data_IF_088197911451
#
_entry.id   IF_088197911451
#
_cell.length_a   1.000
_cell.length_b   1.000
_cell.length_c   1.000
_cell.angle_alpha   90.00
_cell.angle_beta   90.00
_cell.angle_gamma   90.00
#
_symmetry.space_group_name_H-M   'P 1'
#
loop_
_entity.id
_entity.type
_entity.pdbx_description
1 polymer ?
#
# COMPACT_ATOMS: atom_id res chain seq x y z
N UNK A 1 37.13 27.90 -10.67
CA UNK A 1 36.04 27.24 -10.45
C UNK A 1 34.89 26.90 -10.16
N UNK A 2 34.49 26.19 -11.16
CA UNK A 2 32.83 26.11 -11.87
C UNK A 2 31.97 25.69 -10.58
N UNK A 3 30.66 26.14 -10.29
CA UNK A 3 30.06 25.79 -9.31
C UNK A 3 28.66 25.10 -9.57
N UNK A 4 28.43 24.15 -9.45
CA UNK A 4 27.28 23.66 -9.70
C UNK A 4 26.01 23.86 -8.57
N UNK A 5 24.88 24.58 -9.60
CA UNK A 5 23.90 24.74 -9.21
C UNK A 5 22.79 23.64 -9.11
N UNK A 6 22.72 23.67 -7.74
CA UNK A 6 21.44 22.01 -7.42
C UNK A 6 19.99 22.57 -6.95
N UNK A 7 19.05 21.96 -7.14
CA UNK A 7 17.53 22.01 -7.43
C UNK A 7 17.42 22.37 -5.34
N UNK A 8 17.04 23.50 -5.17
CA UNK A 8 17.27 23.90 -3.74
C UNK A 8 15.90 22.80 -2.76
N UNK A 9 15.83 22.28 -1.81
CA UNK A 9 14.78 22.08 -1.03
C UNK A 9 13.75 23.21 -0.50
N UNK A 10 12.93 23.98 -0.99
CA UNK A 10 12.14 25.00 -0.63
C UNK A 10 10.42 24.18 0.45
N UNK A 11 11.41 23.37 1.18
CA UNK A 11 10.08 22.98 2.42
C UNK A 11 10.82 21.32 3.34
N UNK A 12 9.74 21.35 3.96
CA UNK A 12 10.08 20.03 5.06
C UNK A 12 9.10 19.11 4.25
N UNK A 13 9.38 18.35 3.18
CA UNK A 13 8.76 17.49 2.49
C UNK A 13 8.65 17.56 0.67
N UNK A 14 9.57 18.45 0.68
CA UNK A 14 9.59 18.68 -1.05
C UNK A 14 10.95 17.31 -1.15
N UNK A 15 10.70 16.91 -2.31
CA UNK A 15 11.51 15.96 -3.00
C UNK A 15 11.80 16.10 -4.66
N UNK A 16 10.69 16.40 -5.37
CA UNK A 16 10.97 17.06 -6.56
C UNK A 16 10.68 18.42 -6.70
N UNK A 17 10.64 18.86 -8.00
CA UNK A 17 9.79 20.56 -7.97
C UNK A 17 9.74 21.16 -9.82
N UNK A 18 9.38 21.45 -9.75
CA UNK A 18 9.01 22.22 -11.37
C UNK A 18 9.95 23.35 -12.01
N UNK A 19 11.04 23.72 -12.85
CA UNK A 19 11.59 24.46 -13.38
C UNK A 19 10.21 25.51 -14.46
N UNK A 20 9.56 25.90 -14.29
CA UNK A 20 8.61 26.20 -15.01
C UNK A 20 9.35 27.33 -15.98
N UNK A 21 10.20 28.39 -15.81
CA UNK A 21 11.13 29.22 -16.61
C UNK A 21 12.39 29.74 -16.22
N UNK A 22 13.78 30.04 -17.21
CA UNK A 22 14.74 30.66 -17.11
C UNK A 22 14.59 31.75 -16.73
N UNK A 23 15.24 32.69 -15.95
CA UNK A 23 14.80 33.85 -16.20
C UNK A 23 16.46 34.92 -16.19
N UNK A 24 17.65 33.85 -16.79
CA UNK A 24 18.66 33.93 -16.87
C UNK A 24 19.35 33.05 -18.16
N UNK A 25 20.15 33.22 -19.31
CA UNK A 25 20.42 32.75 -20.14
C UNK A 25 22.10 32.11 -20.45
N UNK A 26 22.41 30.67 -20.99
CA UNK A 26 23.94 30.55 -20.80
C UNK A 26 24.63 31.94 -22.00
N UNK A 27 25.22 32.19 -21.20
CA UNK A 27 26.54 33.56 -21.31
C UNK A 27 26.23 34.70 -20.73
N UNK A 28 25.12 34.59 -19.63
CA UNK A 28 24.89 35.73 -18.79
C UNK A 28 25.67 35.73 -17.51
N UNK A 29 26.28 36.82 -17.08
CA UNK A 29 26.74 37.35 -16.18
C UNK A 29 25.60 37.42 -14.77
N UNK A 30 25.73 37.16 -13.46
CA UNK A 30 25.14 36.30 -12.98
C UNK A 30 25.82 37.36 -11.48
N UNK A 31 24.69 37.58 -10.39
CA UNK A 31 25.28 38.42 -9.29
C UNK A 31 24.97 37.51 -7.88
N UNK A 32 25.73 37.10 -6.92
CA UNK A 32 25.37 36.39 -6.12
C UNK A 32 23.88 36.85 -5.32
N UNK A 33 22.64 36.16 -4.85
CA UNK A 33 21.79 37.10 -4.70
C UNK A 33 20.69 37.77 -6.06
N UNK A 34 20.79 37.16 -6.74
CA UNK A 34 20.38 37.75 -8.76
C UNK A 34 19.02 36.24 -8.93
N UNK A 35 17.80 36.51 -9.07
CA UNK A 35 16.97 35.54 -9.43
C UNK A 35 17.66 34.46 -10.90
N UNK A 36 17.43 33.21 -11.07
CA UNK A 36 17.97 32.97 -11.57
C UNK A 36 16.54 31.80 -12.78
N UNK A 37 15.85 31.26 -12.19
CA UNK A 37 14.70 30.49 -12.68
C UNK A 37 13.61 30.46 -11.61
N UNK A 38 12.50 30.51 -12.21
CA UNK A 38 10.89 30.23 -11.76
C UNK A 38 10.91 29.11 -11.16
N UNK A 39 10.54 28.42 -9.83
CA UNK A 39 10.27 27.00 -9.44
C UNK A 39 9.20 26.76 -8.75
N UNK A 40 8.32 26.10 -9.58
CA UNK A 40 6.87 26.04 -9.06
C UNK A 40 6.98 24.38 -8.33
N UNK A 41 5.98 24.49 -7.14
CA UNK A 41 5.89 23.18 -6.25
C UNK A 41 4.68 23.31 -6.26
N UNK A 42 4.20 21.96 -5.32
CA UNK A 42 3.14 21.64 -4.74
C UNK A 42 2.21 22.58 -3.65
N UNK A 43 3.00 23.30 -3.25
CA UNK A 43 2.06 24.45 -2.42
C UNK A 43 2.71 26.09 -3.16
N UNK A 44 3.99 26.68 -3.49
CA UNK A 44 4.03 27.64 -4.22
C UNK A 44 4.92 27.77 -5.38
N UNK A 45 5.07 28.35 -6.06
CA UNK A 45 5.92 29.15 -7.24
C UNK A 45 6.97 30.40 -6.70
N UNK A 46 8.20 29.98 -6.89
CA UNK A 46 9.09 30.61 -6.62
C UNK A 46 10.42 30.85 -7.33
N UNK A 47 10.73 32.26 -7.15
CA UNK A 47 11.91 32.47 -7.72
C UNK A 47 13.45 32.08 -7.29
N UNK A 48 13.94 31.53 -7.73
CA UNK A 48 15.55 30.96 -7.04
C UNK A 48 16.58 31.76 -7.41
N UNK A 49 17.18 32.68 -6.24
CA UNK A 49 18.25 32.95 -5.99
C UNK A 49 19.84 32.49 -6.56
N UNK A 50 20.24 32.98 -7.10
CA UNK A 50 22.13 32.47 -7.21
C UNK A 50 23.04 32.66 -6.10
N UNK A 51 23.37 31.23 -5.59
CA UNK A 51 24.10 30.98 -4.56
C UNK A 51 25.60 31.51 -4.39
N UNK A 52 25.78 31.65 -6.04
CA UNK A 52 27.23 32.06 -6.36
C UNK A 52 27.39 33.60 -7.59
N UNK A 53 28.11 33.89 -7.48
CA UNK A 53 28.33 35.03 -8.83
C UNK A 53 29.60 34.43 -10.01
N UNK A 54 29.35 34.69 -11.08
CA UNK A 54 29.87 34.52 -12.31
C UNK A 54 29.25 34.78 -13.68
N UNK A 55 29.58 33.45 -14.81
CA UNK A 55 29.08 33.23 -15.88
C UNK A 55 28.32 31.90 -15.81
N UNK A 56 27.09 32.07 -16.52
CA UNK A 56 25.94 30.71 -16.30
C UNK A 56 26.66 30.40 -17.45
N UNK A 57 27.59 28.97 -17.46
CA UNK A 57 28.21 28.20 -18.60
C UNK A 57 27.28 27.31 -19.26
N UNK A 58 27.06 26.58 -18.20
CA UNK A 58 25.79 25.71 -19.14
C UNK A 58 24.06 25.43 -18.07
N UNK A 59 22.98 25.19 -18.76
CA UNK A 59 21.60 24.64 -18.01
C UNK A 59 21.82 23.67 -18.67
N UNK A 60 21.77 22.47 -17.32
CA UNK A 60 21.60 21.07 -17.43
C UNK A 60 20.38 20.60 -17.93
N UNK A 61 19.11 21.48 -17.10
CA UNK A 61 18.04 20.88 -16.51
C UNK A 61 17.34 22.28 -17.70
N UNK A 62 16.23 22.29 -18.72
CA UNK A 62 15.72 23.09 -19.49
C UNK A 62 14.66 23.69 -18.76
N UNK A 63 13.73 23.20 -18.47
CA UNK A 63 11.87 23.04 -18.30
C UNK A 63 11.32 22.27 -18.08
N UNK A 64 10.91 21.76 -16.71
CA UNK A 64 10.50 20.28 -16.63
C UNK A 64 10.99 20.22 -15.08
N UNK A 65 10.47 19.37 -14.56
CA UNK A 65 10.60 18.16 -13.17
C UNK A 65 11.66 18.00 -12.99
N UNK A 66 12.69 18.01 -11.90
CA UNK A 66 13.81 17.84 -11.12
C UNK A 66 13.97 17.54 -9.75
N UNK A 67 14.73 16.71 -9.16
CA UNK A 67 14.72 16.16 -7.73
C UNK A 67 15.58 16.79 -7.47
N UNK A 68 15.38 17.10 -6.04
CA UNK A 68 15.72 17.98 -5.14
C UNK A 68 17.61 17.62 -4.60
N UNK A 69 18.13 18.59 -5.07
CA UNK A 69 19.53 17.89 -5.19
C UNK A 69 20.59 17.63 -6.34
N UNK A 70 19.80 17.54 -7.60
CA UNK A 70 20.02 17.81 -8.62
C UNK A 70 20.81 19.10 -9.20
N UNK A 71 22.32 18.27 -10.04
CA UNK A 71 22.60 19.60 -10.64
C UNK A 71 21.64 20.29 -12.05
N UNK A 72 21.44 21.23 -11.81
CA UNK A 72 20.32 22.11 -13.17
C UNK A 72 21.00 23.09 -13.67
N UNK A 73 22.07 23.61 -13.30
CA UNK A 73 23.16 24.39 -14.29
C UNK A 73 24.54 24.63 -13.56
N UNK A 74 25.66 25.34 -14.27
CA UNK A 74 26.80 25.39 -13.57
C UNK A 74 27.08 26.81 -13.95
N UNK A 75 27.47 27.28 -12.77
CA UNK A 75 28.29 28.90 -13.06
C UNK A 75 29.61 28.78 -12.83
N UNK A 76 30.71 29.59 -13.45
CA UNK A 76 32.14 29.56 -13.77
C UNK A 76 32.82 30.74 -14.23
N UNK A 77 34.08 30.74 -14.63
CA UNK A 77 34.67 31.69 -15.27
C UNK A 77 34.22 31.67 -16.57
N UNK A 78 34.47 32.57 -17.68
CA UNK A 78 33.94 32.27 -18.80
C UNK A 78 34.94 31.77 -19.79
N UNK A 79 36.13 31.01 -19.58
CA UNK A 79 36.82 30.30 -20.19
C UNK A 79 37.60 28.76 -19.63
N UNK A 80 36.46 28.60 -18.18
CA UNK A 80 36.67 27.12 -17.66
C UNK A 80 35.74 25.86 -18.13
N UNK A 81 36.98 25.07 -18.10
CA UNK A 81 36.32 23.49 -19.25
C UNK A 81 35.15 22.92 -18.43
N UNK A 82 34.20 22.60 -18.23
CA UNK A 82 33.00 22.46 -17.60
C UNK A 82 32.58 20.70 -18.19
N UNK A 83 33.52 20.34 -18.62
CA UNK A 83 33.02 19.03 -19.58
C UNK A 83 33.50 17.85 -18.17
N UNK A 84 34.08 17.94 -17.34
CA UNK A 84 34.49 16.38 -15.90
C UNK A 84 32.81 16.43 -15.27
N UNK A 85 32.81 17.83 -14.78
CA UNK A 85 31.33 18.02 -13.94
C UNK A 85 30.28 17.63 -14.54
N UNK A 86 29.56 17.97 -16.21
CA UNK A 86 28.90 17.43 -17.09
C UNK A 86 28.64 16.07 -16.81
N UNK A 87 29.80 15.27 -16.93
CA UNK A 87 29.78 13.64 -17.27
C UNK A 87 29.79 13.15 -15.64
N UNK A 88 30.14 14.25 -14.56
CA UNK A 88 29.59 13.18 -12.84
C UNK A 88 28.02 13.44 -13.16
N UNK A 89 27.27 14.68 -13.80
CA UNK A 89 25.67 14.74 -13.40
C UNK A 89 25.16 14.04 -14.53
N UNK A 90 25.82 13.28 -15.50
CA UNK A 90 24.92 12.24 -16.17
C UNK A 90 25.22 10.86 -15.55
N UNK A 91 25.77 10.91 -14.48
CA UNK A 91 25.72 9.56 -14.03
C UNK A 91 24.59 8.68 -13.12
N UNK A 92 23.42 8.78 -13.11
CA UNK A 92 22.00 8.61 -12.64
C UNK A 92 21.34 8.19 -13.87
N UNK A 93 20.66 6.92 -12.58
CA UNK A 93 20.24 5.99 -13.87
C UNK A 93 18.84 6.65 -15.41
N UNK A 94 19.17 6.08 -16.23
CA UNK A 94 18.29 6.26 -17.13
C UNK A 94 16.76 6.26 -17.45
N UNK A 95 16.15 7.50 -17.53
CA UNK A 95 14.67 7.58 -18.19
C UNK A 95 14.40 7.82 -19.56
N UNK A 96 13.46 7.52 -19.82
CA UNK A 96 13.43 7.04 -21.37
C UNK A 96 12.56 8.53 -21.93
N UNK A 97 13.19 8.61 -23.16
CA UNK A 97 12.49 9.96 -23.95
C UNK A 97 11.92 9.90 -25.38
N UNK A 98 11.04 10.18 -25.53
CA UNK A 98 10.11 9.80 -26.88
C UNK A 98 10.18 10.97 -28.16
N UNK A 99 10.49 10.68 -29.16
CA UNK A 99 11.11 11.34 -30.31
C UNK A 99 9.80 13.03 -30.53
N UNK A 100 10.35 14.04 -30.52
CA UNK A 100 9.93 14.89 -31.65
C UNK A 100 8.87 15.03 -32.68
N UNK A 101 8.58 16.28 -32.84
CA UNK A 101 7.54 16.53 -33.81
C UNK A 101 8.18 17.80 -34.69
N UNK A 102 8.36 17.92 -35.79
CA UNK A 102 8.70 18.95 -36.93
C UNK A 102 7.56 20.00 -36.97
N UNK A 103 8.36 21.42 -37.75
CA UNK A 103 7.99 22.75 -36.74
C UNK A 103 6.62 23.08 -37.86
N UNK A 104 6.37 24.26 -37.41
CA UNK A 104 5.11 25.36 -38.23
C UNK A 104 4.75 25.57 -40.03
N UNK A 105 3.80 25.89 -40.37
CA UNK A 105 3.73 26.69 -41.36
C UNK A 105 2.68 27.94 -41.75
N UNK A 106 3.09 28.68 -42.17
CA UNK A 106 2.69 30.11 -41.94
C UNK A 106 1.04 30.20 -42.76
N UNK A 107 0.66 31.46 -41.96
CA UNK A 107 -0.64 32.03 -43.23
C UNK A 107 -0.87 33.63 -42.34
N UNK A 108 -0.66 34.49 -43.49
CA UNK A 108 -1.12 35.77 -43.28
C UNK A 108 -2.16 36.42 -43.37
N UNK A 109 -2.67 37.56 -42.91
CA UNK A 109 -3.96 38.01 -42.87
C UNK A 109 -4.97 38.29 -44.31
N UNK A 110 -6.04 38.63 -43.76
CA UNK A 110 -7.43 39.01 -44.13
C UNK A 110 -8.73 38.98 -43.90
N UNK A 111 -9.20 39.57 -42.92
CA UNK A 111 -9.42 41.23 -42.44
C UNK A 111 -10.75 41.45 -42.75
N UNK A 112 -11.32 42.78 -42.07
CA UNK A 112 -12.49 43.26 -42.36
C UNK A 112 -13.72 42.11 -40.87
N UNK A 113 -14.19 42.92 -39.68
CA UNK A 113 -14.90 43.78 -39.78
C UNK A 113 -16.49 42.99 -39.68
N UNK A 114 -17.54 43.20 -38.87
CA UNK A 114 -17.69 44.62 -38.25
C UNK A 114 -18.76 44.29 -36.72
N UNK A 115 -18.15 45.17 -35.40
CA UNK A 115 -18.47 45.62 -34.32
C UNK A 115 -19.91 45.43 -34.24
N UNK A 116 -20.04 44.74 -32.55
CA UNK A 116 -20.91 45.98 -31.62
C UNK A 116 -20.84 44.79 -30.25
N UNK A 117 -20.12 45.24 -29.29
CA UNK A 117 -20.62 45.29 -27.79
C UNK A 117 -20.73 46.62 -27.16
N UNK A 118 -21.37 46.96 -26.22
CA UNK A 118 -21.43 47.81 -25.33
C UNK A 118 -21.82 47.17 -23.60
N UNK A 119 -21.05 47.89 -22.85
CA UNK A 119 -21.05 46.71 -21.40
C UNK A 119 -22.21 47.15 -20.40
N UNK A 120 -22.76 46.62 -19.41
CA UNK A 120 -22.91 47.00 -17.77
C UNK A 120 -23.79 47.70 -17.32
N UNK A 121 -24.67 46.95 -16.22
CA UNK A 121 -24.40 47.63 -14.91
C UNK A 121 -25.66 46.84 -14.53
N UNK A 122 -24.62 46.41 -12.98
CA UNK A 122 -25.00 46.67 -11.36
C UNK A 122 -26.72 45.62 -10.99
N UNK A 123 -26.48 44.92 -9.51
CA UNK A 123 -27.21 44.22 -9.00
C UNK A 123 -28.51 44.92 -8.29
N UNK A 124 -29.02 45.07 -7.01
CA UNK A 124 -29.96 43.97 -6.29
C UNK A 124 -30.99 44.02 -6.86
N UNK A 125 -32.10 43.30 -5.49
CA UNK A 125 -32.26 43.53 -4.29
C UNK A 125 -32.43 42.07 -3.20
N UNK A 126 -32.40 43.23 -1.78
CA UNK A 126 -31.99 42.08 -1.02
C UNK A 126 -33.25 42.63 -0.22
N UNK A 127 -33.89 41.38 0.58
CA UNK A 127 -34.61 41.62 2.65
C UNK A 127 -33.84 40.16 2.66
N UNK A 128 -33.37 40.80 4.07
CA UNK A 128 -33.92 41.04 5.30
C UNK A 128 -34.42 39.91 6.51
N UNK A 129 -34.41 39.11 7.22
CA UNK A 129 -34.46 40.03 8.98
C UNK A 129 -33.51 39.27 9.59
N UNK A 130 -32.66 39.64 10.20
CA UNK A 130 -32.47 40.02 11.63
C UNK A 130 -32.74 38.35 12.62
N UNK A 131 -32.00 38.15 13.79
CA UNK A 131 -31.10 38.59 14.52
C UNK A 131 -29.70 37.20 15.00
N UNK A 132 -29.32 38.64 15.89
CA UNK A 132 -28.31 38.14 17.22
C UNK A 132 -27.70 38.70 18.34
N UNK A 133 -27.96 37.91 19.56
CA UNK A 133 -27.25 38.93 20.32
C UNK A 133 -26.06 37.95 20.86
N UNK A 134 -25.47 38.46 22.17
CA UNK A 134 -24.11 37.90 22.62
C UNK A 134 -24.05 37.59 24.39
N UNK A 135 -23.34 36.74 24.51
CA UNK A 135 -22.22 36.48 25.80
C UNK A 135 -22.21 37.31 26.51
N UNK A 136 -22.06 36.63 28.09
CA UNK A 136 -20.69 36.84 28.85
C UNK A 136 -20.46 35.59 29.59
N UNK A 137 -19.67 35.46 29.81
CA UNK A 137 -17.93 35.08 31.26
C UNK A 137 -18.76 34.57 32.95
N UNK A 138 -18.05 33.86 33.05
CA UNK A 138 -16.44 33.22 33.60
C UNK A 138 -15.92 31.77 33.71
N UNK A 139 -14.79 31.96 34.44
CA UNK A 139 -14.04 31.89 34.84
C UNK A 139 -12.76 31.15 34.49
N UNK A 140 -11.35 31.35 35.64
CA UNK A 140 -9.76 30.22 35.19
C UNK A 140 -9.23 30.39 36.98
N UNK A 141 -7.93 30.29 37.34
CA UNK A 141 -7.12 29.95 36.27
C UNK A 141 -6.64 28.70 36.71
N UNK A 142 -5.31 27.65 37.04
CA UNK A 142 -4.02 28.17 36.36
C UNK A 142 -3.16 27.05 36.91
N UNK A 143 -1.57 26.72 36.81
CA UNK A 143 -0.40 27.22 36.24
C UNK A 143 0.74 26.98 36.04
N UNK A 144 1.91 26.31 35.64
CA UNK A 144 3.41 26.61 35.59
C UNK A 144 3.89 25.36 36.61
N UNK A 145 5.15 24.68 35.58
CA UNK A 145 5.93 24.15 35.07
C UNK A 145 7.55 23.78 35.67
N UNK A 146 8.01 22.60 34.23
CA UNK A 146 9.12 22.47 34.33
C UNK A 146 9.70 21.22 35.03
N UNK A 147 11.04 20.62 34.81
CA UNK A 147 11.69 19.83 33.77
C UNK A 147 12.16 18.58 33.65
N UNK A 148 13.21 18.48 33.00
CA UNK A 148 13.89 16.60 32.67
C UNK A 148 15.13 16.91 33.81
N UNK A 149 15.80 15.50 33.90
CA UNK A 149 16.83 15.14 33.85
C UNK A 149 17.25 13.38 33.75
N UNK A 150 17.77 13.14 33.20
CA UNK A 150 19.24 11.84 33.05
C UNK A 150 19.09 10.73 34.19
N UNK A 151 20.09 9.66 33.78
CA UNK A 151 20.63 8.67 34.10
C UNK A 151 22.03 8.67 35.10
N UNK A 152 22.04 7.18 36.12
CA UNK A 152 23.63 6.78 35.89
C UNK A 152 23.30 4.80 35.98
N UNK A 153 23.71 4.45 35.34
CA UNK A 153 24.92 4.17 35.03
C UNK A 153 26.03 3.11 35.85
N UNK A 154 25.98 1.90 35.61
CA UNK A 154 27.14 0.61 35.47
C UNK A 154 28.25 -0.03 36.66
N UNK A 155 27.94 -0.96 37.15
CA UNK A 155 29.29 -1.73 36.88
C UNK A 155 29.48 -2.54 38.14
N UNK A 156 29.65 -3.77 37.24
CA UNK A 156 30.67 -4.94 36.75
C UNK A 156 31.15 -5.80 38.55
N UNK A 157 31.62 -6.78 37.91
CA UNK A 157 32.41 -8.41 38.80
C UNK A 157 31.73 -9.36 40.02
N UNK A 158 31.88 -10.49 39.95
CA UNK A 158 33.24 -11.34 39.10
C UNK A 158 32.87 -13.04 39.52
N UNK A 159 32.87 -13.78 38.65
CA UNK A 159 33.34 -15.18 39.78
C UNK A 159 32.06 -16.00 39.32
N UNK A 160 32.31 -17.70 38.98
CA UNK A 160 33.85 -18.17 38.74
C UNK A 160 33.65 -19.73 39.21
N UNK A 161 33.23 -20.64 38.22
CA UNK A 161 33.07 -22.01 38.80
C UNK A 161 32.50 -22.48 40.26
N UNK A 162 32.38 -24.07 40.60
CA UNK A 162 32.71 -25.15 39.42
C UNK A 162 31.39 -26.34 39.45
N UNK A 163 31.27 -27.34 38.84
CA UNK A 163 30.38 -28.34 38.83
C UNK A 163 30.59 -29.11 39.79
N UNK A 164 29.76 -29.72 40.43
CA UNK A 164 29.64 -31.48 40.64
C UNK A 164 28.20 -32.25 40.56
N UNK A 165 28.64 -33.11 40.27
CA UNK A 165 27.86 -34.43 39.89
C UNK A 165 26.63 -35.12 40.84
N UNK A 166 25.22 -34.97 40.69
CA UNK A 166 24.14 -35.87 41.20
C UNK A 166 23.98 -36.82 41.00
N UNK A 167 23.86 -37.90 41.66
CA UNK A 167 23.64 -39.33 41.33
C UNK A 167 22.04 -39.88 40.41
N UNK A 168 22.63 -40.79 39.36
CA UNK A 168 21.41 -41.42 38.59
C UNK A 168 20.51 -41.82 39.45
N UNK A 169 18.76 -41.53 39.39
CA UNK A 169 17.79 -42.70 40.22
C UNK A 169 17.60 -44.11 39.37
N UNK A 170 16.87 -44.92 39.85
CA UNK A 170 16.68 -46.51 39.81
C UNK A 170 16.05 -46.97 38.77
N UNK A 171 16.08 -47.11 37.86
CA UNK A 171 14.67 -47.79 36.57
C UNK A 171 13.57 -48.29 37.04
N UNK A 172 12.47 -48.01 36.32
CA UNK A 172 11.17 -48.55 37.04
C UNK A 172 11.08 -50.27 36.67
N UNK A 173 10.32 -50.83 37.65
CA UNK A 173 9.52 -52.36 37.82
C UNK A 173 9.71 -52.69 39.04
N UNK A 174 11.23 -52.09 39.83
CA UNK A 174 11.43 -52.66 41.02
C UNK A 174 10.31 -52.54 42.14
N UNK A 175 9.81 -53.58 42.95
CA UNK A 175 8.29 -53.52 43.64
C UNK A 175 8.50 -52.26 45.29
N UNK A 176 8.08 -51.59 44.80
CA UNK A 176 7.97 -50.53 46.34
C UNK A 176 7.75 -51.25 47.38
N UNK A 177 8.74 -51.87 48.20
CA UNK A 177 8.31 -51.96 49.91
C UNK A 177 8.45 -50.33 50.30
N UNK A 178 6.99 -50.56 50.67
CA UNK A 178 6.73 -49.55 51.93
C UNK A 178 5.58 -50.30 52.93
N UNK A 179 5.67 -49.72 54.09
CA UNK A 179 5.14 -49.41 55.13
C UNK A 179 3.57 -49.14 55.05
N UNK A 180 2.74 -50.24 56.07
CA UNK A 180 1.09 -49.56 55.32
C UNK A 180 1.30 -48.04 56.17
N UNK A 181 1.27 -47.93 57.27
CA UNK A 181 1.24 -46.39 57.54
C UNK A 181 1.94 -45.06 56.72
N UNK A 182 3.44 -45.78 56.01
CA UNK A 182 3.99 -44.85 55.01
C UNK A 182 2.77 -44.57 54.02
N UNK A 183 2.51 -45.95 53.37
CA UNK A 183 1.35 -45.56 52.53
C UNK A 183 0.16 -44.96 52.80
N UNK A 184 0.05 -44.61 53.34
CA UNK A 184 -1.23 -43.78 54.09
C UNK A 184 -1.32 -42.44 54.09
N UNK A 185 0.52 -42.07 55.38
CA UNK A 185 0.71 -40.29 55.39
C UNK A 185 1.11 -40.01 53.80
N UNK A 186 1.28 -40.95 52.60
CA UNK A 186 2.23 -40.45 51.23
C UNK A 186 0.67 -39.86 50.92
N UNK A 187 -0.32 -40.80 50.66
CA UNK A 187 -1.11 -40.56 49.82
C UNK A 187 -2.04 -39.22 50.71
N UNK A 188 -2.11 -39.36 51.92
CA UNK A 188 -2.75 -38.04 52.63
C UNK A 188 -2.26 -36.72 52.49
N UNK A 189 -0.62 -37.00 52.44
CA UNK A 189 0.26 -35.16 51.68
C UNK A 189 0.63 -35.59 50.15
N UNK A 190 0.34 -36.30 49.29
CA UNK A 190 0.61 -35.97 47.81
C UNK A 190 1.75 -36.06 47.40
N UNK A 191 2.60 -37.50 48.62
CA UNK A 191 4.15 -37.23 48.18
C UNK A 191 3.88 -38.85 47.63
N UNK A 192 5.11 -38.69 46.24
CA UNK A 192 5.36 -40.24 45.83
C UNK A 192 6.55 -41.12 46.32
N UNK A 193 5.88 -42.29 46.43
CA UNK A 193 6.97 -43.30 47.25
C UNK A 193 7.95 -43.89 46.20
N UNK A 194 8.08 -43.76 45.25
CA UNK A 194 9.24 -44.06 44.13
C UNK A 194 10.52 -43.44 44.22
N UNK A 195 9.95 -41.56 44.97
CA UNK A 195 10.90 -40.53 44.45
C UNK A 195 12.28 -41.07 46.20
N UNK A 196 11.29 -41.50 47.09
CA UNK A 196 11.43 -41.39 48.64
C UNK A 196 12.47 -42.52 48.94
N UNK A 197 14.03 -42.37 49.27
CA UNK A 197 14.70 -43.35 49.84
C UNK A 197 14.34 -43.84 51.00
N UNK A 198 13.78 -45.46 51.17
CA UNK A 198 13.47 -46.22 52.19
C UNK A 198 14.37 -46.70 53.20
N UNK A 199 14.65 -45.86 54.61
CA UNK A 199 15.45 -46.37 55.66
C UNK A 199 15.33 -47.42 56.36
N UNK A 200 14.21 -48.07 55.97
CA UNK A 200 13.94 -49.27 56.45
C UNK A 200 14.29 -50.65 56.52
N UNK A 201 14.19 -51.88 57.21
CA UNK A 201 15.11 -53.10 56.68
C UNK A 201 14.39 -53.58 55.68
N UNK A 202 15.13 -53.83 54.86
CA UNK A 202 15.39 -54.43 53.49
C UNK A 202 14.74 -53.54 52.03
N UNK A 203 15.50 -52.37 52.70
CA UNK A 203 14.99 -50.41 51.72
C UNK A 203 13.71 -49.97 51.66
N UNK A 204 12.94 -50.07 53.10
CA UNK A 204 11.57 -50.15 53.46
C UNK A 204 11.40 -49.15 53.19
N UNK A 205 10.15 -47.99 53.06
CA UNK A 205 10.03 -46.64 53.49
C UNK A 205 9.07 -46.85 54.34
N UNK A 206 9.28 -46.57 55.65
CA UNK A 206 8.53 -46.05 56.84
C UNK A 206 8.50 -44.71 57.39
N UNK A 207 7.43 -44.46 58.00
CA UNK A 207 6.66 -43.47 58.39
C UNK A 207 7.49 -41.77 58.53
N UNK A 208 8.62 -42.11 59.36
CA UNK A 208 9.21 -40.90 59.60
C UNK A 208 10.13 -40.89 58.09
N UNK A 209 9.99 -41.77 57.32
CA UNK A 209 11.01 -41.36 55.98
C UNK A 209 9.50 -40.29 54.87
N UNK A 210 8.59 -40.49 55.34
CA UNK A 210 7.22 -39.38 54.59
C UNK A 210 7.34 -38.48 55.34
N UNK A 211 7.20 -38.52 56.30
CA UNK A 211 6.99 -37.24 57.46
C UNK A 211 8.51 -36.00 57.28
N UNK A 212 9.58 -36.64 57.17
CA UNK A 212 10.80 -35.89 57.10
C UNK A 212 10.70 -35.43 55.58
N UNK A 213 10.27 -36.00 54.34
CA UNK A 213 10.50 -35.09 53.53
C UNK A 213 8.93 -34.25 53.30
N UNK A 214 8.24 -34.49 54.15
CA UNK A 214 6.84 -33.11 54.29
C UNK A 214 7.32 -31.94 54.80
N UNK A 215 8.39 -32.17 55.98
CA UNK A 215 8.16 -31.35 57.03
C UNK A 215 9.86 -29.89 56.40
N UNK A 216 10.62 -31.02 55.48
CA UNK A 216 11.61 -30.17 54.98
C UNK A 216 10.77 -29.04 53.85
N UNK A 217 9.89 -28.96 53.13
CA UNK A 217 9.53 -28.12 52.46
C UNK A 217 9.14 -27.12 53.16
N UNK A 218 10.20 -25.81 53.05
CA UNK A 218 10.30 -24.90 53.36
C UNK A 218 9.15 -23.75 51.94
N UNK A 219 8.19 -23.18 52.75
CA UNK A 219 7.10 -22.84 51.21
C UNK A 219 8.29 -21.72 50.30
N UNK A 220 8.11 -22.40 49.11
CA UNK A 220 9.09 -21.96 48.18
C UNK A 220 8.29 -20.66 47.99
N UNK A 221 9.35 -19.21 48.11
CA UNK A 221 8.38 -17.73 48.09
C UNK A 221 7.76 -17.83 46.21
N UNK A 222 6.70 -17.28 45.90
CA UNK A 222 6.21 -16.96 45.04
C UNK A 222 7.25 -16.34 44.11
N UNK A 223 7.91 -16.52 43.69
CA UNK A 223 9.03 -16.70 42.61
C UNK A 223 7.98 -15.76 41.48
N UNK A 224 7.61 -14.92 40.97
CA UNK A 224 6.86 -14.59 39.88
C UNK A 224 7.42 -15.57 38.81
N UNK A 225 6.05 -15.81 38.08
CA UNK A 225 6.52 -17.18 36.98
C UNK A 225 7.60 -16.31 35.93
N UNK A 226 8.77 -16.83 36.55
CA UNK A 226 10.32 -16.48 35.35
C UNK A 226 9.61 -16.90 34.04
N UNK A 227 9.42 -15.72 33.37
CA UNK A 227 9.01 -15.51 31.70
C UNK A 227 9.42 -16.99 31.03
N UNK A 228 8.71 -18.23 30.76
CA UNK A 228 9.58 -19.30 29.71
C UNK A 228 10.14 -18.41 28.77
N UNK A 229 11.07 -19.31 28.28
CA UNK A 229 12.24 -18.55 27.21
C UNK A 229 10.75 -18.25 25.91
N UNK A 230 10.26 -17.28 25.66
CA UNK A 230 9.19 -17.38 24.52
C UNK A 230 10.03 -18.10 23.40
N UNK A 231 9.43 -19.46 22.62
CA UNK A 231 10.19 -19.96 21.74
C UNK A 231 10.19 -18.89 20.82
N UNK A 232 11.45 -18.40 20.57
CA UNK A 232 11.56 -17.32 19.41
C UNK A 232 11.14 -17.71 17.97
N UNK A 233 10.00 -16.96 17.82
CA UNK A 233 8.77 -18.25 16.49
C UNK A 233 9.92 -17.74 15.32
N UNK A 234 10.90 -19.21 15.00
CA UNK A 234 11.66 -19.15 13.98
C UNK A 234 11.00 -18.30 12.30
N UNK A 235 11.57 -17.43 12.16
CA UNK A 235 10.84 -16.57 11.52
C UNK A 235 11.28 -17.39 9.86
N UNK A 236 10.76 -17.98 9.57
CA UNK A 236 10.46 -18.51 7.58
C UNK A 236 10.34 -17.49 6.89
N UNK A 237 11.48 -16.93 6.36
CA UNK A 237 11.44 -15.85 5.58
C UNK A 237 11.76 -16.37 4.35
N UNK A 238 9.84 -16.14 3.77
CA UNK A 238 9.65 -16.98 2.42
C UNK A 238 10.20 -16.06 1.42
N UNK A 239 11.16 -15.64 0.75
CA UNK A 239 11.25 -14.94 -0.46
C UNK A 239 10.31 -14.84 -1.34
N UNK A 240 10.23 -13.50 -1.92
CA UNK A 240 9.18 -13.87 -2.98
C UNK A 240 9.54 -14.16 -4.33
N UNK A 241 8.92 -15.38 -5.41
CA UNK A 241 8.90 -15.13 -6.49
C UNK A 241 8.63 -13.71 -6.99
N UNK A 242 9.69 -13.42 -8.53
CA UNK A 242 9.70 -12.46 -9.42
C UNK A 242 7.93 -11.59 -9.69
N UNK A 243 7.16 -13.05 -10.09
CA UNK A 243 5.87 -13.26 -10.33
C UNK A 243 5.08 -12.16 -9.73
N UNK A 244 5.24 -12.69 -8.01
CA UNK A 244 5.09 -12.32 -6.72
C UNK A 244 5.89 -10.77 -6.32
N UNK A 245 6.80 -10.88 -6.56
CA UNK A 245 7.39 -9.20 -6.40
C UNK A 245 6.92 -8.30 -7.41
N UNK A 246 6.52 -8.43 -8.73
CA UNK A 246 6.38 -7.74 -9.47
C UNK A 246 4.66 -7.24 -9.61
N UNK A 247 4.07 -8.40 -8.75
CA UNK A 247 2.19 -7.67 -8.53
C UNK A 247 2.30 -7.42 -7.21
N UNK A 248 3.15 -7.09 -6.09
CA UNK A 248 3.70 -6.40 -4.78
C UNK A 248 3.82 -5.08 -4.89
N UNK A 249 4.69 -4.92 -6.05
CA UNK A 249 5.27 -3.66 -6.72
C UNK A 249 3.94 -2.50 -6.76
N UNK A 250 3.09 -3.19 -8.04
CA UNK A 250 2.02 -2.93 -8.75
C UNK A 250 0.85 -2.42 -7.82
N UNK A 251 0.58 -3.34 -6.72
CA UNK A 251 -0.32 -3.18 -6.05
C UNK A 251 0.21 -2.14 -4.94
N UNK A 252 1.21 -1.94 -4.51
CA UNK A 252 1.66 -0.73 -4.00
C UNK A 252 1.83 0.41 -4.33
N UNK A 253 1.79 0.73 -5.69
CA UNK A 253 1.91 1.98 -6.33
C UNK A 253 0.17 2.09 -6.71
N UNK A 254 -0.73 0.91 -7.34
CA UNK A 254 -2.21 1.52 -7.47
C UNK A 254 -2.40 1.94 -6.22
N UNK A 255 -2.44 1.39 -5.01
CA UNK A 255 -2.81 2.64 -3.31
C UNK A 255 -2.19 3.47 -3.35
N UNK A 256 -1.94 4.34 -4.24
CA UNK A 256 -0.61 5.84 -4.24
C UNK A 256 -1.78 6.60 -4.82
N UNK A 257 -3.08 5.64 -5.39
CA UNK A 257 -3.59 6.75 -5.98
C UNK A 257 -4.73 6.81 -5.31
N UNK A 258 -5.33 8.12 -5.52
CA UNK A 258 -6.82 8.88 -4.39
C UNK A 258 -7.89 7.91 -4.53
N UNK A 259 -8.05 6.53 -4.04
CA UNK A 259 -9.54 6.11 -4.39
C UNK A 259 -10.13 6.49 -2.93
N UNK A 260 -11.54 6.82 -3.57
CA UNK A 260 -12.70 7.07 -2.83
C UNK A 260 -13.69 5.95 -3.31
N UNK A 261 -14.33 5.75 -1.84
CA UNK A 261 -15.19 4.36 -2.16
C UNK A 261 -16.87 4.51 -1.65
N UNK A 262 -17.25 3.64 -2.33
CA UNK A 262 -18.83 3.63 -2.72
C UNK A 262 -19.55 2.24 -2.29
N UNK A 263 -20.22 2.21 -1.28
CA UNK A 263 -20.85 0.77 -0.85
C UNK A 263 -22.87 1.14 -1.25
N UNK A 264 -22.98 0.04 -2.00
CA UNK A 264 -24.66 0.01 -2.17
C UNK A 264 -25.17 -1.51 -2.07
N UNK A 265 -26.03 -1.05 -1.69
CA UNK A 265 -27.39 -2.37 -1.84
C UNK A 265 -27.92 -2.80 -2.44
N UNK A 266 -27.96 -3.77 -3.38
CA UNK A 266 -29.55 -3.92 -4.88
C UNK A 266 -29.75 -5.27 -4.72
N UNK A 267 -31.33 -4.95 -5.20
CA UNK A 267 -32.16 -6.20 -4.94
C UNK A 267 -31.98 -6.64 -6.18
N UNK A 268 -31.45 -8.23 -6.09
CA UNK A 268 -30.95 -9.04 -7.10
C UNK A 268 -31.98 -9.79 -7.72
N UNK A 269 -33.04 -10.22 -7.46
CA UNK A 269 -34.83 -10.97 -7.36
C UNK A 269 -34.90 -10.97 -9.04
N UNK A 270 -34.96 -9.77 -9.48
CA UNK A 270 -35.26 -10.20 -10.73
C UNK A 270 -33.74 -10.74 -11.93
N UNK A 271 -32.62 -9.99 -11.29
CA UNK A 271 -31.65 -11.03 -11.89
C UNK A 271 -31.23 -11.90 -12.01
N UNK A 272 -31.96 -13.21 -10.61
CA UNK A 272 -31.53 -14.28 -10.80
C UNK A 272 -33.12 -14.81 -11.36
N UNK A 273 -34.00 -14.36 -11.76
CA UNK A 273 -35.29 -15.08 -12.00
C UNK A 273 -35.06 -14.44 -13.62
N UNK A 274 -34.48 -13.60 -14.39
CA UNK A 274 -34.04 -13.50 -15.65
C UNK A 274 -32.74 -14.57 -15.88
N UNK A 275 -31.69 -14.56 -15.09
CA UNK A 275 -30.93 -15.73 -15.62
C UNK A 275 -31.54 -17.11 -15.38
N UNK A 276 -32.21 -16.98 -14.78
CA UNK A 276 -33.49 -18.69 -14.49
C UNK A 276 -34.07 -18.92 -15.54
N UNK A 277 -34.74 -17.96 -16.24
CA UNK A 277 -35.55 -17.66 -18.00
C UNK A 277 -34.27 -18.41 -19.02
N UNK A 278 -33.15 -17.27 -18.72
CA UNK A 278 -32.26 -17.22 -19.69
C UNK A 278 -31.64 -19.30 -19.83
N UNK A 279 -31.27 -19.93 -18.41
CA UNK A 279 -31.44 -21.06 -18.40
C UNK A 279 -32.16 -22.22 -19.03
N UNK A 280 -33.80 -22.07 -19.11
CA UNK A 280 -34.98 -22.55 -19.43
C UNK A 280 -34.94 -22.72 -20.82
N UNK A 281 -34.50 -21.50 -21.39
CA UNK A 281 -34.34 -21.38 -22.87
C UNK A 281 -33.04 -21.63 -23.33
N UNK A 282 -32.36 -22.06 -22.98
CA UNK A 282 -30.79 -22.57 -23.31
C UNK A 282 -30.62 -23.80 -24.09
N UNK A 283 -30.34 -23.61 -25.50
CA UNK A 283 -29.90 -24.97 -26.32
C UNK A 283 -29.01 -25.94 -26.11
N UNK A 284 -29.23 -27.18 -26.73
CA UNK A 284 -27.92 -27.99 -26.83
C UNK A 284 -26.47 -28.01 -27.03
N UNK A 285 -25.75 -27.25 -25.95
CA UNK A 285 -23.99 -27.16 -26.64
C UNK A 285 -24.20 -25.71 -26.38
N UNK A 286 -24.97 -24.83 -25.69
CA UNK A 286 -25.21 -23.81 -25.22
C UNK A 286 -24.49 -23.59 -23.31
N UNK A 287 -23.71 -22.18 -23.94
CA UNK A 287 -22.98 -22.28 -22.26
C UNK A 287 -24.01 -21.70 -21.08
N UNK A 288 -24.32 -22.74 -19.75
CA UNK A 288 -25.20 -22.05 -19.17
C UNK A 288 -24.70 -20.76 -18.12
N UNK A 289 -25.08 -19.57 -18.36
CA UNK A 289 -24.88 -18.27 -17.59
C UNK A 289 -25.17 -18.32 -15.94
N UNK A 290 -24.24 -17.67 -15.98
CA UNK A 290 -23.79 -16.84 -14.55
C UNK A 290 -24.69 -15.64 -14.05
N UNK A 291 -24.14 -15.27 -13.04
CA UNK A 291 -24.55 -14.40 -11.91
C UNK A 291 -23.85 -13.26 -13.06
N UNK A 292 -22.76 -12.93 -13.10
CA UNK A 292 -21.47 -12.55 -13.23
C UNK A 292 -21.65 -12.37 -14.94
N UNK A 293 -22.39 -13.23 -15.59
CA UNK A 293 -22.45 -12.55 -17.26
C UNK A 293 -23.76 -11.36 -17.14
N UNK A 294 -24.64 -11.92 -16.27
CA UNK A 294 -25.56 -10.77 -16.25
C UNK A 294 -24.80 -9.44 -16.12
N UNK A 295 -24.28 -9.51 -14.91
CA UNK A 295 -23.67 -8.75 -14.37
C UNK A 295 -22.46 -7.85 -15.09
N UNK A 296 -21.88 -8.74 -16.07
CA UNK A 296 -21.00 -7.90 -16.98
C UNK A 296 -21.41 -7.18 -18.01
N UNK A 297 -22.91 -7.73 -18.30
CA UNK A 297 -23.89 -6.93 -19.52
C UNK A 297 -24.31 -6.15 -18.65
N UNK A 298 -24.91 -5.90 -17.92
CA UNK A 298 -25.57 -4.65 -16.68
C UNK A 298 -24.21 -3.75 -16.67
N UNK A 299 -23.22 -3.90 -16.43
CA UNK A 299 -21.96 -3.25 -16.00
C UNK A 299 -21.78 -2.40 -17.19
N UNK A 300 -21.65 -3.30 -18.59
CA UNK A 300 -21.34 -2.47 -19.97
C UNK A 300 -22.52 -1.70 -20.36
N UNK A 301 -23.59 -1.76 -19.76
CA UNK A 301 -25.06 -0.84 -20.12
C UNK A 301 -24.89 0.02 -19.36
N UNK A 302 -24.44 0.29 -18.16
CA UNK A 302 -23.42 1.05 -17.03
C UNK A 302 -22.86 2.28 -17.53
N UNK A 303 -21.79 1.69 -18.16
CA UNK A 303 -20.61 2.25 -18.53
C UNK A 303 -21.00 3.19 -20.20
N UNK A 304 -21.88 2.22 -20.87
CA UNK A 304 -22.81 3.28 -21.95
C UNK A 304 -23.29 4.78 -21.85
N UNK A 305 -24.13 4.44 -20.32
CA UNK A 305 -24.94 5.64 -20.12
C UNK A 305 -24.21 6.35 -19.16
N UNK A 306 -22.76 6.10 -18.63
CA UNK A 306 -21.75 7.16 -17.89
C UNK A 306 -20.33 7.02 -18.07
N UNK A 307 -19.77 7.85 -19.32
CA UNK A 307 -18.74 7.48 -20.42
C UNK A 307 -17.75 8.08 -19.08
N UNK A 308 -17.51 8.55 -18.19
CA UNK A 308 -16.20 9.59 -17.39
C UNK A 308 -16.16 8.40 -16.41
N UNK A 309 -16.76 7.28 -16.38
CA UNK A 309 -16.39 5.68 -15.62
C UNK A 309 -15.42 5.00 -16.38
N UNK A 310 -15.88 4.94 -18.16
CA UNK A 310 -15.42 4.02 -18.68
C UNK A 310 -14.31 5.27 -19.24
N UNK A 311 -13.78 5.06 -18.50
CA UNK A 311 -11.86 5.79 -18.96
C UNK A 311 -10.68 5.42 -18.24
N UNK A 312 -9.68 5.61 -18.75
CA UNK A 312 -8.35 5.40 -18.37
C UNK A 312 -7.64 6.59 -17.60
N UNK A 313 -6.73 7.00 -16.90
CA UNK A 313 -6.18 7.54 -16.49
C UNK A 313 -4.53 7.58 -16.81
N UNK A 314 -4.18 7.87 -18.16
CA UNK A 314 -2.16 7.97 -18.68
C UNK A 314 -1.85 9.20 -19.14
N UNK A 315 -0.75 9.10 -18.37
CA UNK A 315 0.20 10.47 -19.09
C UNK A 315 -0.43 12.15 -18.65
N UNK A 316 -1.03 11.92 -17.43
CA UNK A 316 -1.95 13.45 -17.05
C UNK A 316 -3.28 13.51 -17.99
N UNK A 317 -3.43 12.75 -18.92
CA UNK A 317 -4.81 12.47 -19.96
C UNK A 317 -5.78 11.49 -19.46
N UNK A 318 -7.22 11.93 -19.70
CA UNK A 318 -8.17 11.11 -19.59
C UNK A 318 -8.55 10.21 -21.12
N UNK A 319 -8.03 9.09 -21.06
CA UNK A 319 -8.59 8.02 -22.40
C UNK A 319 -10.08 7.80 -22.21
N UNK A 320 -10.54 8.02 -22.73
CA UNK A 320 -12.56 7.86 -22.51
C UNK A 320 -12.73 6.84 -24.00
N UNK A 321 -13.52 5.89 -23.46
CA UNK A 321 -13.59 4.61 -24.56
C UNK A 321 -15.24 5.04 -24.72
N UNK A 322 -15.29 4.51 -25.83
CA UNK A 322 -16.63 4.30 -26.86
C UNK A 322 -17.24 3.10 -26.64
N UNK A 323 -16.30 2.03 -26.32
CA UNK A 323 -16.83 0.13 -25.90
C UNK A 323 -16.34 0.23 -24.25
N UNK A 324 -16.92 -1.03 -24.02
CA UNK A 324 -17.31 -1.34 -22.32
C UNK A 324 -15.80 -2.82 -22.46
N UNK A 325 -14.70 -2.62 -22.41
CA UNK A 325 -14.06 -3.79 -22.19
C UNK A 325 -13.72 -4.12 -21.20
N UNK A 326 -14.75 -5.18 -20.51
CA UNK A 326 -14.61 -6.00 -18.94
C UNK A 326 -13.74 -6.38 -18.52
N UNK A 327 -13.20 -6.35 -17.76
CA UNK A 327 -12.18 -7.34 -16.93
C UNK A 327 -12.93 -8.32 -15.77
N UNK A 328 -12.71 -9.69 -15.94
CA UNK A 328 -13.44 -10.28 -14.73
C UNK A 328 -12.00 -10.72 -14.05
N UNK A 329 -12.01 -11.04 -13.04
CA UNK A 329 -10.99 -10.69 -11.99
C UNK A 329 -11.24 -12.92 -11.85
N UNK A 330 -10.13 -13.53 -11.94
CA UNK A 330 -10.20 -14.87 -11.99
C UNK A 330 -8.87 -15.32 -11.12
N UNK A 331 -9.28 -16.14 -10.07
CA UNK A 331 -8.07 -16.90 -9.15
C UNK A 331 -7.54 -18.17 -9.75
N UNK A 332 -6.60 -18.17 -9.95
CA UNK A 332 -6.00 -19.55 -10.53
C UNK A 332 -4.79 -19.81 -9.47
N UNK A 333 -3.92 -20.90 -9.52
CA UNK A 333 -3.20 -21.75 -8.61
C UNK A 333 -1.93 -20.62 -9.13
N UNK A 334 -1.72 -20.03 -9.90
CA UNK A 334 -0.54 -19.18 -10.17
C UNK A 334 -0.58 -17.56 -9.61
N UNK A 335 -2.39 -17.58 -9.13
CA UNK A 335 -2.54 -16.04 -8.31
C UNK A 335 -3.57 -15.78 -9.38
N UNK A 336 -3.86 -13.73 -8.75
CA UNK A 336 -4.73 -13.78 -9.59
C UNK A 336 -4.65 -13.41 -10.90
N UNK A 337 -5.40 -13.40 -12.30
CA UNK A 337 -5.54 -12.85 -13.23
C UNK A 337 -6.75 -12.39 -13.40
N UNK A 338 -6.66 -10.96 -14.63
CA UNK A 338 -8.13 -10.32 -15.21
C UNK A 338 -8.46 -10.30 -16.66
N UNK A 339 -8.50 -11.39 -16.93
CA UNK A 339 -8.78 -11.44 -18.63
C UNK A 339 -10.54 -10.68 -18.62
N UNK A 340 -10.43 -9.95 -19.80
CA UNK A 340 -10.89 -9.04 -20.51
C UNK A 340 -11.77 -9.29 -22.06
N UNK A 341 -13.63 -9.25 -21.47
CA UNK A 341 -14.47 -9.34 -22.47
C UNK A 341 -14.88 -8.38 -23.07
N UNK A 342 -13.54 -8.11 -24.25
CA UNK A 342 -13.75 -7.41 -25.31
C UNK A 342 -15.04 -6.70 -25.50
N UNK A 343 -15.78 -5.71 -26.01
CA UNK A 343 -16.75 -5.29 -26.27
C UNK A 343 -18.04 -5.55 -25.85
N UNK A 344 -18.25 -5.70 -24.33
CA UNK A 344 -19.51 -6.19 -23.87
C UNK A 344 -20.82 -5.75 -23.87
N UNK A 345 -20.43 -4.47 -24.24
CA UNK A 345 -21.73 -3.06 -24.90
C UNK A 345 -22.13 -4.10 -25.90
N UNK A 346 -21.60 -4.72 -26.63
CA UNK A 346 -22.72 -5.06 -27.82
C UNK A 346 -22.45 -6.68 -27.73
N UNK A 347 -22.68 -7.21 -27.03
CA UNK A 347 -23.09 -8.63 -26.96
C UNK A 347 -24.17 -8.86 -26.13
N UNK A 348 -24.53 -10.30 -26.91
CA UNK A 348 -25.78 -11.10 -25.31
C UNK A 348 -24.94 -11.54 -24.27
N UNK A 349 -25.92 -12.07 -23.33
CA UNK A 349 -25.27 -12.79 -22.15
C UNK A 349 -24.75 -13.97 -22.30
N UNK A 350 -25.66 -14.92 -23.38
CA UNK A 350 -24.91 -15.78 -23.67
C UNK A 350 -23.44 -15.65 -24.52
N UNK A 351 -23.31 -15.08 -25.18
CA UNK A 351 -21.73 -14.90 -26.02
C UNK A 351 -20.83 -14.49 -24.82
N UNK A 352 -21.85 -13.60 -23.56
CA UNK A 352 -20.62 -13.16 -22.50
C UNK A 352 -20.21 -14.53 -22.07
N UNK A 353 -21.70 -15.63 -21.61
CA UNK A 353 -20.74 -16.71 -20.66
C UNK A 353 -20.17 -17.53 -21.83
N UNK A 354 -20.41 -17.69 -23.17
CA UNK A 354 -19.14 -18.30 -23.92
C UNK A 354 -18.03 -17.95 -23.44
N UNK A 355 -17.73 -16.84 -23.93
CA UNK A 355 -16.17 -15.91 -23.95
C UNK A 355 -15.95 -16.20 -22.10
N UNK A 356 -16.55 -16.14 -21.40
CA UNK A 356 -16.17 -16.00 -20.29
C UNK A 356 -15.59 -17.49 -19.50
N UNK A 357 -16.32 -18.45 -20.35
CA UNK A 357 -15.75 -19.95 -20.15
C UNK A 357 -14.53 -20.27 -20.78
N UNK A 358 -14.32 -19.77 -21.85
CA UNK A 358 -13.28 -19.76 -22.72
C UNK A 358 -12.52 -19.28 -21.63
N UNK A 359 -12.36 -17.44 -21.49
CA UNK A 359 -11.45 -17.28 -20.83
C UNK A 359 -10.43 -17.94 -19.67
N UNK A 360 -11.96 -18.32 -18.45
CA UNK A 360 -11.70 -18.79 -17.25
C UNK A 360 -11.37 -20.33 -16.90
N UNK A 361 -11.04 -21.09 -18.55
CA UNK A 361 -10.20 -22.41 -18.74
C UNK A 361 -8.90 -22.17 -19.29
N UNK A 362 -8.88 -21.09 -20.27
CA UNK A 362 -7.50 -20.88 -20.36
C UNK A 362 -6.63 -19.97 -19.08
N UNK A 363 -7.54 -19.22 -17.94
CA UNK A 363 -6.78 -18.72 -16.95
C UNK A 363 -6.19 -19.77 -16.19
N UNK A 364 -7.41 -21.27 -15.96
CA UNK A 364 -6.83 -21.85 -15.05
C UNK A 364 -5.95 -23.47 -15.65
N UNK A 365 -6.19 -23.01 -16.73
CA UNK A 365 -5.01 -23.79 -17.28
C UNK A 365 -3.14 -23.25 -17.92
N UNK A 366 -3.24 -22.41 -17.45
CA UNK A 366 -2.08 -21.20 -17.74
C UNK A 366 -2.24 -20.50 -19.21
N UNK A 367 -2.85 -20.45 -20.01
CA UNK A 367 -3.13 -20.31 -21.43
C UNK A 367 -3.77 -19.62 -21.90
N UNK A 368 -3.26 -18.25 -21.24
CA UNK A 368 -3.80 -16.81 -21.45
C UNK A 368 -2.90 -16.22 -22.21
N UNK A 369 -3.06 -15.64 -23.78
CA UNK A 369 -2.35 -14.70 -24.18
C UNK A 369 -2.41 -12.98 -23.49
N UNK A 370 -1.18 -12.54 -24.03
CA UNK A 370 -1.37 -11.15 -23.44
C UNK A 370 -2.45 -10.05 -23.81
N UNK A 371 -2.96 -10.44 -25.09
CA UNK A 371 -4.08 -9.80 -26.02
C UNK A 371 -5.00 -10.49 -25.14
N UNK A 372 -5.55 -11.29 -23.90
CA UNK A 372 -6.40 -11.78 -23.32
C UNK A 372 -6.36 -10.74 -21.91
N UNK A 373 -5.83 -10.08 -21.82
CA UNK A 373 -5.33 -9.46 -20.21
C UNK A 373 -5.75 -7.64 -20.66
N UNK A 374 -5.04 -7.27 -21.90
CA UNK A 374 -5.27 -5.97 -22.47
C UNK A 374 -6.92 -5.49 -22.90
N UNK A 375 -6.26 -4.45 -23.03
CA UNK A 375 -7.30 -3.49 -23.62
C UNK A 375 -8.66 -2.95 -22.42
N UNK A 376 -8.85 -3.85 -21.20
CA UNK A 376 -9.34 -3.70 -20.43
C UNK A 376 -10.04 -2.37 -19.94
N UNK A 377 -11.14 -1.56 -19.98
CA UNK A 377 -11.62 -0.22 -19.36
C UNK A 377 -11.94 -0.28 -18.04
N UNK A 378 -11.96 -1.72 -17.66
CA UNK A 378 -13.27 -1.62 -16.23
C UNK A 378 -12.92 -2.91 -16.02
N UNK A 379 -12.79 -3.26 -14.28
CA UNK A 379 -12.75 -4.36 -13.80
C UNK A 379 -14.06 -4.83 -12.96
N UNK A 380 -14.52 -5.84 -12.93
CA UNK A 380 -15.26 -6.63 -12.09
C UNK A 380 -14.58 -7.80 -11.19
N UNK A 381 -14.65 -7.66 -9.84
CA UNK A 381 -14.34 -8.94 -8.86
C UNK A 381 -15.40 -9.32 -7.90
N UNK A 382 -15.50 -10.66 -7.65
CA UNK A 382 -16.58 -10.96 -7.22
C UNK A 382 -16.15 -12.59 -6.50
N UNK A 383 -16.54 -12.11 -4.97
CA UNK A 383 -16.12 -12.92 -3.95
C UNK A 383 -17.87 -13.70 -3.11
N UNK A 384 -18.61 -13.16 -3.68
CA UNK A 384 -19.79 -13.87 -3.22
C UNK A 384 -19.89 -15.08 -2.99
N UNK A 385 -18.99 -15.59 -3.91
CA UNK A 385 -19.38 -17.65 -3.75
C UNK A 385 -18.45 -17.90 -2.29
N UNK A 386 -17.77 -17.26 -1.74
CA UNK A 386 -17.20 -17.07 -0.37
C UNK A 386 -18.61 -16.77 0.82
N UNK A 387 -19.27 -16.31 0.63
CA UNK A 387 -20.19 -15.76 1.91
C UNK A 387 -19.30 -14.44 2.14
N UNK A 388 -18.72 -13.41 1.45
CA UNK A 388 -18.56 -12.12 1.78
C UNK A 388 -19.62 -10.92 1.25
N UNK A 389 -20.42 -10.52 2.30
CA UNK A 389 -21.26 -9.55 2.55
C UNK A 389 -20.75 -8.27 1.60
N UNK A 390 -19.68 -7.51 1.89
CA UNK A 390 -18.81 -6.60 1.10
C UNK A 390 -17.08 -6.73 1.49
N UNK A 391 -16.78 -6.19 0.51
CA UNK A 391 -15.15 -6.16 -0.01
C UNK A 391 -14.91 -4.85 -0.32
N UNK A 392 -13.55 -4.51 -0.40
CA UNK A 392 -12.94 -3.55 -1.25
C UNK A 392 -11.52 -4.06 -2.39
N UNK A 393 -11.86 -4.14 -3.28
CA UNK A 393 -11.51 -4.52 -4.27
C UNK A 393 -10.45 -3.00 -4.38
N UNK A 394 -8.66 -3.63 -4.81
CA UNK A 394 -7.91 -2.93 -4.92
C UNK A 394 -7.71 -2.35 -6.90
N UNK A 395 -7.40 -1.02 -7.26
CA UNK A 395 -7.80 -0.02 -8.56
C UNK A 395 -6.53 -1.14 -9.56
N UNK A 396 -6.84 -1.22 -10.34
CA UNK A 396 -6.21 -1.67 -11.64
C UNK A 396 -5.72 -0.60 -12.59
N UNK A 397 -4.49 -0.03 -12.35
CA UNK A 397 -4.10 1.17 -13.26
C UNK A 397 -3.79 0.39 -14.61
N UNK A 398 -4.11 1.60 -15.61
CA UNK A 398 -4.39 2.78 -15.25
C UNK A 398 -6.41 2.76 -15.40
N UNK A 399 -7.36 2.18 -15.41
CA UNK A 399 -8.64 2.45 -15.12
C UNK A 399 -8.73 3.48 -13.94
N UNK A 400 -10.08 3.54 -13.69
CA UNK A 400 -10.15 4.56 -13.01
C UNK A 400 -11.17 4.45 -11.90
N UNK A 401 -11.96 2.70 -12.05
CA UNK A 401 -12.77 2.48 -11.51
C UNK A 401 -12.68 0.84 -11.65
N UNK A 402 -13.18 0.12 -10.23
CA UNK A 402 -13.49 -1.37 -9.85
C UNK A 402 -14.66 -1.31 -9.29
N UNK A 403 -15.25 -2.57 -9.80
CA UNK A 403 -16.57 -3.04 -8.93
C UNK A 403 -16.23 -4.30 -7.94
N UNK A 404 -16.57 -4.19 -6.85
CA UNK A 404 -16.33 -5.18 -5.86
C UNK A 404 -18.01 -5.94 -5.49
N UNK A 405 -18.28 -7.32 -5.83
CA UNK A 405 -19.44 -8.06 -5.58
C UNK A 405 -19.57 -8.81 -4.73
N UNK A 406 -20.22 -8.57 -3.55
CA UNK A 406 -20.54 -9.56 -2.47
C UNK A 406 -21.00 -10.45 -2.86
N UNK A 407 -21.98 -11.23 -1.27
CA UNK A 407 -22.90 -12.47 -1.65
C UNK A 407 -24.19 -11.98 -2.31
N UNK A 408 -25.34 -12.69 -2.74
CA UNK A 408 -26.70 -12.44 -2.78
C UNK A 408 -27.29 -13.41 -2.18
N UNK A 409 -27.89 -12.79 -1.14
CA UNK A 409 -28.64 -13.54 -0.19
C UNK A 409 -30.49 -13.56 -0.37
#
# INVERSE_FOLDING_TARGET
MATEIKLPRLGQGMEMGTIVRWLKSEGDEIAKGEPLFELDTDKVTQEVEADAAGVLLKIVVSEGEASVGTTVAVIGAADEDVSELLAGAQGGENGDAPAAAPPAVEKAEGDEEEDSEPQAKTEPPSDTVSQGESVPTEAAPAAEARPEAETPSNRLLQGKEAAASAPSPRAEGERIKASPLARRIARERGLDLAALAGTGPEGRVIAEDVEKAGDGAAPAAYAAPSPAPEAEGEIEIVELTSIRGTIARRLTEAWQAPVFQLSVTADASELATTRERMVELLREGETKPTVNDVLTRLVASALQRHPPVNALFVDGAIHRYQRANVGIAVATPNGLVVPVIRAADRKSVLEIAAVRADLVSRAREGKLRITDLEEGTFTISNLGMYGIEQFIAVLNPPQVAILAVGSIE
#
